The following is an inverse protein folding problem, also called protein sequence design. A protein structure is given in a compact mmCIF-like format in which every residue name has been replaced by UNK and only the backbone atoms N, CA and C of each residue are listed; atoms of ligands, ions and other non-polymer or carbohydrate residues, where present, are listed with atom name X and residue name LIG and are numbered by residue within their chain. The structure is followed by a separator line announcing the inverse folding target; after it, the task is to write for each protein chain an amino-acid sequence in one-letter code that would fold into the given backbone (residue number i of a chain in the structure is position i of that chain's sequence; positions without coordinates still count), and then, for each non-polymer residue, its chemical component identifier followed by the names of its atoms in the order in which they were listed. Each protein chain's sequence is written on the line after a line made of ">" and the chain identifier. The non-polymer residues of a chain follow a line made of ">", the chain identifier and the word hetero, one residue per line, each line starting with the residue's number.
data_IF_153388850242
#
_entry.id   IF_153388850242
#
_cell.length_a   1.000
_cell.length_b   1.000
_cell.length_c   1.000
_cell.angle_alpha   90.00
_cell.angle_beta   90.00
_cell.angle_gamma   90.00
#
_symmetry.space_group_name_H-M   'P 1'
#
loop_
_entity.id
_entity.type
_entity.pdbx_description
1 polymer ?
#
# COMPACT_ATOMS: atom_id res chain seq x y z
N UNK A 1 -16.62 42.92 0.02
CA UNK A 1 -16.50 41.69 0.65
C UNK A 1 -17.32 40.38 -0.49
N UNK A 2 -16.58 40.53 -1.42
CA UNK A 2 -16.99 39.99 -2.56
C UNK A 2 -16.72 38.32 -2.88
N UNK A 3 -18.07 37.72 -3.06
CA UNK A 3 -17.67 36.94 -3.52
C UNK A 3 -17.87 36.38 -4.63
N UNK A 4 -16.65 35.90 -5.17
CA UNK A 4 -16.59 35.46 -6.50
C UNK A 4 -16.47 34.02 -6.71
N UNK A 5 -17.98 33.57 -7.22
CA UNK A 5 -18.60 32.38 -7.68
C UNK A 5 -17.42 31.98 -8.69
N UNK A 6 -16.79 31.15 -8.85
CA UNK A 6 -16.02 30.85 -10.42
C UNK A 6 -16.75 28.89 -10.56
N UNK A 7 -17.95 29.25 -11.58
CA UNK A 7 -18.44 27.58 -12.30
C UNK A 7 -17.28 27.32 -13.37
N UNK A 8 -17.11 25.94 -12.83
CA UNK A 8 -15.96 24.89 -13.87
C UNK A 8 -17.16 24.55 -14.29
N UNK A 9 -16.64 24.70 -15.97
CA UNK A 9 -17.12 23.94 -16.79
C UNK A 9 -16.31 22.52 -17.04
N UNK A 10 -17.41 21.67 -16.36
CA UNK A 10 -17.08 19.99 -16.96
C UNK A 10 -16.72 19.29 -18.37
N UNK A 11 -15.42 19.32 -18.52
CA UNK A 11 -14.75 18.74 -20.02
C UNK A 11 -15.11 17.29 -19.84
N UNK A 12 -16.25 16.65 -20.65
CA UNK A 12 -16.74 15.16 -21.13
C UNK A 12 -15.63 14.68 -21.01
N UNK A 13 -15.11 13.39 -20.52
CA UNK A 13 -13.79 12.46 -20.71
C UNK A 13 -14.12 11.56 -22.51
N UNK A 14 -12.92 11.72 -23.16
CA UNK A 14 -12.45 11.17 -23.98
C UNK A 14 -12.27 9.13 -23.62
N UNK A 15 -13.06 9.14 -23.66
CA UNK A 15 -13.26 7.19 -24.17
C UNK A 15 -12.28 6.63 -25.13
N UNK A 16 -10.93 6.46 -25.26
CA UNK A 16 -10.07 5.86 -25.86
C UNK A 16 -10.93 4.38 -26.03
N UNK A 17 -11.15 3.94 -27.37
CA UNK A 17 -12.00 2.94 -27.18
C UNK A 17 -10.71 1.65 -27.01
N UNK A 18 -10.15 0.68 -26.41
CA UNK A 18 -9.57 -1.18 -27.04
C UNK A 18 -10.48 -1.75 -27.31
N UNK A 19 -10.74 -2.18 -28.79
CA UNK A 19 -11.51 -3.41 -29.10
C UNK A 19 -11.48 -4.36 -28.10
N UNK A 20 -12.76 -4.61 -28.12
CA UNK A 20 -12.61 -6.30 -27.16
C UNK A 20 -13.42 -7.04 -28.30
N UNK A 21 -12.15 -7.99 -28.68
CA UNK A 21 -12.68 -9.13 -29.32
C UNK A 21 -14.01 -10.11 -28.59
N UNK A 22 -14.32 -10.40 -29.35
CA UNK A 22 -16.23 -11.01 -28.85
C UNK A 22 -15.56 -12.59 -28.37
N UNK A 23 -15.67 -12.60 -27.64
CA UNK A 23 -15.81 -14.52 -27.05
C UNK A 23 -17.15 -14.90 -26.72
N UNK A 24 -18.47 -15.03 -27.65
CA UNK A 24 -19.87 -15.61 -27.47
C UNK A 24 -19.58 -17.23 -26.23
N UNK A 25 -20.09 -16.78 -25.40
CA UNK A 25 -20.62 -17.56 -24.21
C UNK A 25 -22.21 -17.57 -24.31
N UNK A 26 -22.69 -18.61 -25.49
CA UNK A 26 -24.17 -19.18 -24.65
C UNK A 26 -24.17 -19.87 -23.89
N UNK A 27 -24.70 -19.36 -22.54
CA UNK A 27 -25.54 -20.08 -21.87
C UNK A 27 -26.40 -19.42 -20.61
N UNK A 28 -27.28 -20.10 -21.24
CA UNK A 28 -28.86 -20.27 -20.64
C UNK A 28 -29.86 -19.52 -19.57
N UNK A 29 -30.28 -19.02 -20.08
CA UNK A 29 -31.38 -18.24 -19.39
C UNK A 29 -32.36 -19.26 -18.26
N UNK A 30 -31.80 -19.66 -17.04
CA UNK A 30 -32.47 -20.14 -15.97
C UNK A 30 -33.43 -19.45 -15.21
N UNK A 31 -34.44 -19.33 -15.57
CA UNK A 31 -35.58 -18.72 -14.60
C UNK A 31 -35.52 -19.52 -13.60
N UNK A 32 -35.41 -18.55 -12.33
CA UNK A 32 -35.85 -19.13 -10.92
C UNK A 32 -36.71 -17.97 -10.36
N UNK A 33 -38.02 -17.89 -10.69
CA UNK A 33 -38.88 -17.31 -10.00
C UNK A 33 -38.74 -18.45 -8.87
N UNK A 34 -38.20 -17.79 -7.18
CA UNK A 34 -39.15 -18.61 -6.19
C UNK A 34 -38.87 -16.75 -5.15
N UNK A 35 -40.61 -16.53 -5.14
CA UNK A 35 -40.78 -15.73 -3.92
C UNK A 35 -40.81 -16.60 -2.62
N UNK A 36 -40.24 -15.77 -1.66
CA UNK A 36 -40.77 -15.99 -0.05
C UNK A 36 -39.55 -15.14 0.46
N UNK A 37 -39.85 -14.39 1.46
CA UNK A 37 -40.09 -13.87 2.38
C UNK A 37 -39.00 -14.51 3.54
N UNK A 38 -37.74 -14.42 3.72
CA UNK A 38 -37.41 -14.16 5.21
C UNK A 38 -36.11 -12.97 4.95
N UNK A 39 -36.08 -12.27 5.81
CA UNK A 39 -34.81 -11.05 5.97
C UNK A 39 -34.08 -12.11 7.00
N UNK A 40 -32.62 -12.07 6.47
CA UNK A 40 -31.34 -12.18 6.54
C UNK A 40 -31.15 -11.48 8.22
N UNK A 41 -31.99 -12.57 9.28
CA UNK A 41 -31.42 -11.84 10.66
C UNK A 41 -29.21 -11.28 10.67
N UNK A 42 -29.28 -10.47 10.36
CA UNK A 42 -27.71 -10.40 10.14
C UNK A 42 -27.29 -10.52 12.28
N UNK A 43 -27.15 -11.58 12.50
CA UNK A 43 -26.71 -11.73 13.41
C UNK A 43 -25.21 -10.94 13.73
N UNK A 44 -25.18 -9.74 14.01
CA UNK A 44 -24.07 -9.02 14.50
C UNK A 44 -23.50 -9.36 15.83
N UNK A 45 -22.97 -10.70 15.21
CA UNK A 45 -22.04 -11.08 15.84
C UNK A 45 -20.95 -10.33 16.07
N UNK A 46 -20.26 -9.63 16.79
CA UNK A 46 -19.32 -8.56 16.60
C UNK A 46 -18.21 -9.08 16.61
N UNK A 47 -17.60 -10.00 15.75
CA UNK A 47 -16.34 -9.63 15.73
C UNK A 47 -15.98 -8.79 15.08
N UNK A 48 -15.61 -7.49 15.33
CA UNK A 48 -14.76 -6.64 15.27
C UNK A 48 -13.65 -7.47 15.66
N UNK A 49 -12.95 -7.73 14.62
CA UNK A 49 -11.38 -7.69 14.73
C UNK A 49 -10.65 -7.00 15.06
N UNK A 50 -10.51 -6.81 16.19
CA UNK A 50 -9.25 -6.02 16.49
C UNK A 50 -8.51 -6.69 16.29
N UNK A 51 -7.43 -6.28 15.23
CA UNK A 51 -6.37 -6.69 15.08
C UNK A 51 -5.28 -6.70 15.75
N UNK A 52 -4.62 -6.82 17.04
CA UNK A 52 -3.85 -6.76 18.37
C UNK A 52 -3.19 -5.80 17.63
N UNK A 53 -3.51 -4.35 17.94
CA UNK A 53 -2.59 -2.96 17.75
C UNK A 53 -1.39 -3.36 19.14
N UNK A 54 -0.94 -4.39 18.78
CA UNK A 54 0.79 -4.85 19.75
C UNK A 54 1.68 -3.63 19.49
N UNK A 55 1.75 -3.17 20.42
CA UNK A 55 2.56 -2.19 21.03
C UNK A 55 3.81 -3.01 20.91
N UNK A 56 4.52 -2.69 19.94
CA UNK A 56 5.89 -3.20 19.37
C UNK A 56 6.80 -3.10 20.85
N UNK A 57 6.88 -3.97 21.87
CA UNK A 57 8.00 -4.11 22.42
C UNK A 57 9.42 -4.81 21.61
N UNK A 58 10.41 -3.61 22.11
CA UNK A 58 11.63 -4.27 21.50
C UNK A 58 12.53 -5.36 22.06
N UNK A 59 12.35 -6.18 21.03
CA UNK A 59 12.79 -7.79 22.03
C UNK A 59 14.00 -7.32 21.72
N UNK A 60 14.91 -7.52 22.78
CA UNK A 60 16.42 -7.95 22.65
C UNK A 60 16.69 -8.14 22.18
N UNK A 61 17.97 -8.06 20.84
CA UNK A 61 18.48 -8.87 19.93
C UNK A 61 19.25 -10.55 20.47
N UNK A 62 18.84 -11.55 20.21
CA UNK A 62 19.51 -12.72 20.24
C UNK A 62 20.60 -12.50 19.17
N UNK A 63 21.89 -12.54 19.19
CA UNK A 63 22.94 -12.77 18.26
C UNK A 63 22.73 -13.91 17.31
N UNK A 64 22.70 -13.14 15.88
CA UNK A 64 22.55 -13.74 14.47
C UNK A 64 23.97 -13.83 14.10
N UNK A 65 24.55 -15.24 13.72
CA UNK A 65 25.41 -14.89 12.74
C UNK A 65 25.51 -14.58 11.83
N UNK A 66 26.55 -14.41 11.52
CA UNK A 66 27.04 -13.27 10.05
C UNK A 66 26.95 -14.74 8.38
N UNK A 67 26.44 -14.35 7.95
CA UNK A 67 26.39 -15.00 6.51
C UNK A 67 26.99 -14.40 5.93
N UNK A 68 28.54 -15.04 4.65
CA UNK A 68 29.20 -14.61 4.11
C UNK A 68 28.79 -14.38 2.81
N UNK A 69 28.69 -13.16 2.06
CA UNK A 69 28.34 -12.60 1.60
C UNK A 69 29.20 -13.13 -0.01
N UNK A 70 28.75 -13.40 -1.08
CA UNK A 70 29.15 -13.99 -2.27
C UNK A 70 29.32 -12.81 -3.04
N UNK A 71 30.21 -12.70 -3.77
CA UNK A 71 30.83 -11.52 -5.06
C UNK A 71 30.17 -11.98 -5.90
N UNK A 72 29.12 -11.45 -6.74
CA UNK A 72 28.90 -11.03 -8.18
C UNK A 72 29.50 -9.87 -8.86
N UNK A 73 30.15 -9.97 -9.47
CA UNK A 73 30.70 -8.64 -10.42
C UNK A 73 29.71 -8.68 -11.40
N UNK A 74 29.27 -7.01 -11.02
CA UNK A 74 28.12 -6.64 -11.72
C UNK A 74 28.75 -6.16 -13.07
N UNK A 75 28.15 -6.28 -14.25
CA UNK A 75 28.05 -5.88 -16.02
C UNK A 75 28.24 -4.17 -15.76
N UNK A 76 29.21 -3.59 -16.26
CA UNK A 76 29.01 -2.06 -16.58
C UNK A 76 27.51 -1.48 -17.12
N UNK A 77 26.76 -0.26 -16.48
CA UNK A 77 25.52 -0.28 -16.72
C UNK A 77 25.78 0.83 -18.24
N UNK A 78 25.18 1.43 -18.88
CA UNK A 78 25.16 2.25 -19.93
C UNK A 78 25.47 3.56 -19.23
N UNK A 79 25.70 4.45 -19.99
CA UNK A 79 25.40 6.07 -19.29
C UNK A 79 24.23 6.35 -19.55
N UNK A 80 23.02 6.68 -18.87
CA UNK A 80 22.40 7.21 -18.49
C UNK A 80 21.89 8.83 -18.81
N UNK A 81 21.30 9.13 -20.01
CA UNK A 81 21.58 10.95 -20.34
C UNK A 81 20.68 11.26 -19.36
N UNK A 82 21.29 12.50 -18.80
CA UNK A 82 20.87 12.98 -17.27
C UNK A 82 19.68 14.26 -18.33
N UNK A 83 18.76 13.72 -17.89
CA UNK A 83 17.59 14.84 -17.93
C UNK A 83 17.80 15.83 -17.22
N UNK A 84 18.33 16.87 -17.58
CA UNK A 84 18.46 18.30 -16.87
C UNK A 84 17.02 19.08 -16.15
N UNK A 85 16.02 18.18 -15.85
CA UNK A 85 15.19 18.69 -15.27
C UNK A 85 15.64 19.13 -13.87
N UNK A 86 15.18 20.66 -13.72
CA UNK A 86 15.23 21.35 -12.20
C UNK A 86 14.16 20.40 -11.32
N UNK A 87 14.71 19.36 -11.09
CA UNK A 87 13.96 18.79 -9.57
C UNK A 87 13.27 19.43 -8.67
N UNK A 88 12.22 20.25 -8.93
CA UNK A 88 11.51 20.55 -7.89
C UNK A 88 11.98 20.33 -6.46
N UNK A 89 12.41 20.94 -5.18
CA UNK A 89 12.75 20.33 -4.15
C UNK A 89 11.34 19.95 -3.10
N UNK A 90 11.87 19.00 -2.68
CA UNK A 90 10.77 18.07 -2.17
C UNK A 90 10.16 19.58 -1.16
N UNK A 91 8.54 19.86 -1.43
CA UNK A 91 8.15 20.81 -0.81
C UNK A 91 6.91 20.49 0.28
N UNK A 92 7.18 19.40 0.95
CA UNK A 92 6.35 18.81 1.63
C UNK A 92 6.47 18.96 3.30
N UNK A 93 5.46 19.35 4.38
CA UNK A 93 5.51 20.06 5.35
C UNK A 93 6.65 18.76 6.75
N UNK A 94 7.09 17.57 5.83
CA UNK A 94 8.16 16.47 6.24
C UNK A 94 9.57 16.67 5.27
N UNK A 95 9.31 17.09 4.72
CA UNK A 95 10.88 17.49 3.71
C UNK A 95 11.84 17.20 4.50
N UNK A 96 11.91 18.33 5.73
CA UNK A 96 13.06 18.97 6.33
C UNK A 96 13.62 17.59 7.48
N UNK A 97 12.70 16.08 7.21
CA UNK A 97 13.32 15.07 8.22
C UNK A 97 14.65 14.52 7.57
N UNK A 98 15.77 14.66 8.36
CA UNK A 98 16.98 13.86 7.87
C UNK A 98 16.99 12.50 7.21
N UNK A 99 16.08 11.67 7.31
CA UNK A 99 15.92 9.94 7.46
C UNK A 99 14.99 9.82 7.53
N UNK A 100 14.37 8.32 6.65
CA UNK A 100 13.35 7.64 6.02
C UNK A 100 12.14 8.18 7.64
N UNK A 101 12.42 6.79 7.98
CA UNK A 101 11.99 6.94 9.76
C UNK A 101 11.54 8.04 10.20
N UNK A 102 12.44 9.07 10.65
CA UNK A 102 11.74 10.79 10.65
C UNK A 102 11.03 11.30 9.89
N UNK A 103 10.78 11.32 8.52
CA UNK A 103 10.03 11.39 7.51
C UNK A 103 8.67 11.25 7.79
N UNK A 104 8.66 9.53 7.57
CA UNK A 104 7.25 9.09 8.20
C UNK A 104 6.64 9.25 9.46
N UNK A 105 7.45 9.20 10.51
CA UNK A 105 7.00 9.77 11.86
C UNK A 105 6.43 11.59 12.00
N UNK A 106 6.74 12.18 11.21
CA UNK A 106 6.36 13.78 10.82
C UNK A 106 5.27 13.37 9.85
N UNK A 107 4.81 12.65 9.02
CA UNK A 107 3.54 12.58 7.99
C UNK A 107 2.38 11.55 8.98
N UNK A 108 2.73 11.05 9.62
CA UNK A 108 2.10 10.00 10.82
C UNK A 108 1.49 11.09 11.84
N UNK A 109 2.58 11.57 12.47
CA UNK A 109 1.37 13.15 13.25
C UNK A 109 0.76 14.06 11.96
N UNK A 110 0.88 14.43 11.34
CA UNK A 110 -0.19 15.22 10.91
C UNK A 110 -1.34 14.21 10.07
N UNK A 111 -1.44 13.04 9.71
CA UNK A 111 -2.27 12.17 8.82
C UNK A 111 -3.28 11.99 10.57
N UNK A 112 -4.71 11.58 9.76
CA UNK A 112 -6.11 11.56 10.90
C UNK A 112 -5.55 10.16 10.82
N UNK A 113 -6.13 9.73 12.67
CA UNK A 113 -6.35 8.44 13.35
C UNK A 113 -6.50 7.68 12.58
N UNK A 114 -5.82 6.37 12.41
CA UNK A 114 -5.86 5.52 11.65
C UNK A 114 -5.34 5.12 10.49
N UNK A 115 -4.82 6.31 9.80
CA UNK A 115 -4.07 6.19 8.47
C UNK A 115 -3.01 5.19 8.55
N UNK A 116 -2.03 4.97 9.27
CA UNK A 116 -1.46 3.85 9.18
C UNK A 116 -2.22 2.20 9.25
N UNK A 117 -3.01 2.46 9.89
CA UNK A 117 -3.58 1.11 9.81
C UNK A 117 -4.26 0.60 9.21
N UNK A 118 -4.74 1.71 8.03
CA UNK A 118 -5.58 1.50 6.90
C UNK A 118 -4.51 0.95 5.68
N UNK A 119 -3.41 2.09 5.30
CA UNK A 119 -2.42 1.05 4.96
C UNK A 119 -1.69 0.34 4.95
N UNK A 120 -1.22 -0.15 6.26
CA UNK A 120 -0.82 -1.50 6.74
C UNK A 120 -1.90 -2.79 6.71
N UNK A 121 -3.10 -2.32 6.65
CA UNK A 121 -4.63 -3.50 6.83
C UNK A 121 -4.35 -3.30 4.60
N UNK A 122 -4.16 -2.89 3.84
CA UNK A 122 -3.56 -2.93 2.55
C UNK A 122 -2.52 -3.68 1.88
N UNK A 123 -1.77 -3.30 2.94
CA UNK A 123 -0.15 -3.84 2.21
C UNK A 123 -0.18 -5.50 2.42
N UNK A 124 -0.78 -5.80 4.31
CA UNK A 124 -0.77 -7.08 4.83
C UNK A 124 -1.95 -7.53 3.99
N UNK A 125 -3.17 -7.12 3.47
CA UNK A 125 -3.85 -8.25 2.23
C UNK A 125 -3.30 -8.14 1.00
N UNK A 126 -2.36 -7.21 0.32
CA UNK A 126 -1.72 -7.64 -0.55
C UNK A 126 -0.37 -8.79 -0.73
N UNK A 127 0.03 -9.00 0.39
CA UNK A 127 1.09 -9.39 0.95
C UNK A 127 0.49 -10.88 1.19
N UNK A 128 -0.69 -11.18 1.48
CA UNK A 128 -1.32 -12.73 2.75
C UNK A 128 -2.59 -13.11 2.10
N UNK A 129 -3.65 -12.04 1.43
CA UNK A 129 -4.52 -12.88 -0.09
C UNK A 129 -3.79 -14.00 -0.62
N UNK A 130 -4.78 -14.92 -0.99
CA UNK A 130 -3.83 -16.10 -2.30
C UNK A 130 -4.50 -15.80 -3.54
N UNK A 131 -4.12 -15.69 -4.47
CA UNK A 131 -3.00 -15.58 -4.93
C UNK A 131 -2.00 -13.99 -4.47
N UNK A 132 -1.50 -14.27 -3.65
CA UNK A 132 -0.16 -12.84 -3.00
C UNK A 132 1.44 -13.38 -3.36
N UNK A 133 1.82 -11.99 -3.93
CA UNK A 133 3.08 -12.34 -3.66
C UNK A 133 3.99 -13.01 -2.58
N UNK A 134 3.73 -13.15 -1.62
CA UNK A 134 4.54 -13.38 -0.16
C UNK A 134 3.17 -14.64 0.44
N UNK A 135 2.36 -14.87 -0.50
CA UNK A 135 1.05 -15.66 0.70
C UNK A 135 1.60 -16.82 1.51
N UNK A 136 2.67 -17.71 0.64
CA UNK A 136 3.54 -19.21 0.66
C UNK A 136 4.41 -18.84 2.09
N UNK A 137 5.32 -17.61 1.71
CA UNK A 137 5.88 -17.40 2.80
C UNK A 137 6.16 -16.76 3.91
N UNK A 138 4.99 -15.45 4.16
CA UNK A 138 4.39 -15.21 5.11
C UNK A 138 3.18 -15.61 5.87
N UNK A 139 2.92 -16.88 5.45
CA UNK A 139 1.70 -17.60 5.50
C UNK A 139 1.32 -17.82 6.65
N UNK A 140 2.37 -18.53 7.53
CA UNK A 140 2.69 -19.16 8.76
C UNK A 140 2.85 -17.81 9.37
N UNK A 141 3.74 -17.04 9.19
CA UNK A 141 3.95 -15.70 10.32
C UNK A 141 3.28 -14.37 10.35
N UNK A 142 3.53 -13.69 9.44
CA UNK A 142 2.97 -12.17 9.49
C UNK A 142 1.63 -12.27 9.29
N UNK A 143 1.22 -13.09 8.14
CA UNK A 143 -0.45 -13.31 7.68
C UNK A 143 -0.91 -14.11 8.96
N UNK A 144 -0.68 -14.45 9.52
CA UNK A 144 -1.38 -14.69 11.38
C UNK A 144 -1.61 -14.03 12.35
N UNK A 145 -0.65 -12.44 11.94
CA UNK A 145 -0.64 -11.69 12.80
C UNK A 145 0.93 -12.08 13.89
N UNK A 146 2.21 -12.91 13.45
CA UNK A 146 3.03 -13.11 14.35
C UNK A 146 4.10 -11.93 13.68
N UNK A 147 5.45 -12.45 14.35
CA UNK A 147 6.53 -11.81 13.79
C UNK A 147 6.77 -12.28 12.03
N UNK A 148 7.28 -11.55 11.68
CA UNK A 148 7.90 -12.28 10.23
C UNK A 148 9.05 -13.35 10.22
N UNK A 149 8.57 -14.37 9.60
CA UNK A 149 10.10 -15.06 9.60
C UNK A 149 11.12 -14.39 8.54
N UNK A 150 12.29 -14.91 8.26
CA UNK A 150 13.72 -14.61 7.73
C UNK A 150 12.95 -15.09 6.02
N UNK A 151 12.52 -15.93 5.55
CA UNK A 151 11.79 -16.38 4.39
C UNK A 151 10.81 -15.41 4.56
N UNK A 152 10.09 -14.82 5.11
CA UNK A 152 8.99 -13.58 4.61
C UNK A 152 9.58 -12.20 4.63
N UNK A 153 10.66 -12.13 5.42
CA UNK A 153 11.12 -10.96 5.30
C UNK A 153 12.18 -10.95 3.82
N UNK A 154 13.05 -11.69 3.58
CA UNK A 154 13.23 -12.20 2.54
C UNK A 154 12.03 -11.51 1.57
N UNK A 155 11.38 -11.75 1.13
CA UNK A 155 9.80 -11.71 0.47
C UNK A 155 9.53 -10.34 0.19
N UNK A 156 9.51 -9.91 1.70
CA UNK A 156 8.89 -7.88 1.72
C UNK A 156 9.95 -7.34 1.12
N UNK A 157 11.46 -7.92 1.18
CA UNK A 157 12.49 -7.09 0.48
C UNK A 157 12.13 -7.33 -0.82
N UNK A 158 11.70 -8.40 -1.67
CA UNK A 158 12.09 -8.59 -3.44
C UNK A 158 10.94 -8.32 -3.94
N UNK A 159 9.74 -8.53 -2.69
CA UNK A 159 8.40 -8.07 -3.68
C UNK A 159 7.23 -6.67 -2.90
N UNK A 160 7.90 -6.62 -1.78
CA UNK A 160 7.24 -5.37 -1.26
C UNK A 160 7.24 -4.46 -1.38
N UNK A 161 7.74 -3.59 -2.85
CA UNK A 161 7.84 -2.74 -3.32
C UNK A 161 6.35 -2.66 -3.98
N UNK A 162 6.11 -3.79 -4.87
CA UNK A 162 4.55 -3.75 -5.55
C UNK A 162 3.42 -4.19 -4.55
N UNK A 163 3.67 -4.52 -3.62
CA UNK A 163 2.14 -4.04 -2.45
C UNK A 163 2.46 -2.85 -1.45
N UNK A 164 3.53 -2.27 -1.57
CA UNK A 164 3.30 -0.48 -1.01
C UNK A 164 2.32 0.06 -2.11
N UNK A 165 3.02 -0.06 -3.43
CA UNK A 165 1.88 0.70 -4.25
C UNK A 165 0.53 0.52 -4.39
N UNK A 166 0.13 -0.89 -3.71
CA UNK A 166 -1.17 -1.52 -4.09
C UNK A 166 -1.86 -0.82 -2.72
N UNK A 167 -0.92 -0.83 -1.47
CA UNK A 167 -1.25 0.19 -0.11
C UNK A 167 -1.70 1.42 -0.26
N UNK A 168 -0.81 2.28 -1.00
CA UNK A 168 -0.78 3.71 -1.18
C UNK A 168 -1.69 3.71 -2.05
N UNK A 169 -2.23 3.02 -3.36
CA UNK A 169 -3.68 3.28 -3.99
C UNK A 169 -4.92 2.91 -3.19
N UNK A 170 -4.49 2.23 -2.45
CA UNK A 170 -5.70 2.07 -1.86
C UNK A 170 -6.22 3.09 -0.38
N UNK A 171 -4.84 3.43 -0.06
CA UNK A 171 -4.98 4.48 1.15
C UNK A 171 -5.04 5.77 0.47
N UNK A 172 -5.02 6.30 -1.08
CA UNK A 172 -5.44 7.29 -1.52
C UNK A 172 -6.99 7.65 -1.87
N UNK A 173 -7.41 6.49 -2.48
CA UNK A 173 -8.81 6.28 -2.19
C UNK A 173 -9.91 6.36 -0.69
N UNK A 174 -8.96 6.27 0.45
CA UNK A 174 -9.70 6.23 1.35
C UNK A 174 -9.18 7.94 1.84
N UNK A 175 -10.28 8.43 2.35
CA UNK A 175 -9.79 10.46 2.70
C UNK A 175 -9.57 10.33 4.24
N UNK A 176 -9.82 9.12 4.95
CA UNK A 176 -8.38 9.34 6.16
C UNK A 176 -7.40 9.01 6.23
N UNK A 177 -6.72 7.97 5.15
CA UNK A 177 -5.98 7.66 4.70
C UNK A 177 -4.71 8.60 3.98
N UNK A 178 -5.55 9.09 2.71
CA UNK A 178 -5.31 9.89 1.67
C UNK A 178 -3.90 11.04 1.95
N UNK A 179 -4.27 11.58 3.04
CA UNK A 179 -3.20 12.55 3.62
C UNK A 179 -1.99 12.14 4.17
N UNK A 180 -1.58 11.11 4.62
CA UNK A 180 -0.82 10.20 5.18
C UNK A 180 0.43 10.47 3.71
N UNK A 181 -0.11 9.50 2.65
CA UNK A 181 0.27 8.80 1.32
C UNK A 181 0.86 10.49 0.36
N UNK A 182 -0.01 11.33 0.98
CA UNK A 182 0.20 13.08 -0.12
C UNK A 182 1.64 13.06 0.69
N UNK A 183 1.44 13.66 2.33
CA UNK A 183 2.64 13.70 2.79
C UNK A 183 4.38 13.11 2.25
N UNK A 184 3.74 12.07 2.35
CA UNK A 184 4.68 11.19 2.24
C UNK A 184 5.72 11.54 0.67
N UNK A 185 4.50 11.36 -0.36
CA UNK A 185 4.92 12.17 -1.75
C UNK A 185 5.46 13.05 -1.57
N UNK A 186 5.03 14.34 -1.22
CA UNK A 186 5.20 15.66 -1.50
C UNK A 186 6.27 16.07 -0.60
N UNK A 187 6.88 15.12 0.68
CA UNK A 187 7.98 15.03 1.66
C UNK A 187 9.06 14.02 0.86
N UNK A 188 9.23 13.52 -0.30
CA UNK A 188 9.73 12.14 -0.75
C UNK A 188 10.36 11.05 0.07
N UNK A 189 9.83 11.16 1.78
CA UNK A 189 10.11 10.16 1.95
C UNK A 189 10.67 8.96 1.55
N UNK A 190 10.36 8.37 0.78
CA UNK A 190 11.29 7.28 -0.14
C UNK A 190 12.53 7.38 -0.47
N UNK A 191 13.21 8.62 -0.77
CA UNK A 191 14.11 8.79 -1.25
C UNK A 191 15.21 9.30 -0.35
N UNK A 192 14.90 9.33 1.11
CA UNK A 192 15.63 9.63 2.08
C UNK A 192 16.75 8.05 2.74
N UNK A 193 17.62 8.77 3.14
CA UNK A 193 18.46 7.33 3.61
C UNK A 193 17.96 6.71 4.65
N UNK A 194 17.83 5.53 4.73
CA UNK A 194 17.75 4.57 6.00
C UNK A 194 18.59 5.21 7.00
N UNK A 195 18.47 5.24 8.42
CA UNK A 195 19.18 5.89 9.31
C UNK A 195 20.60 4.75 9.54
#
# INVERSE_FOLDING_TARGET
>A
MDHFVAHVAASPPRVSGWLRVATPLAIVAGVCAIACSAAPTQDDSGQSGSWPVRSFQPKEPAAEESPTQQGGTAKPAPPVEADAGTDAAPSGVCAPAPNLIACYDCCEKQAPPNAVQIWSNAFGFCLCETPGPCASACGTSFCRGNAPSAACDRCIDQMGGACSAAADTACLAAPQCAPLTQCERASACDAKPMP
#
